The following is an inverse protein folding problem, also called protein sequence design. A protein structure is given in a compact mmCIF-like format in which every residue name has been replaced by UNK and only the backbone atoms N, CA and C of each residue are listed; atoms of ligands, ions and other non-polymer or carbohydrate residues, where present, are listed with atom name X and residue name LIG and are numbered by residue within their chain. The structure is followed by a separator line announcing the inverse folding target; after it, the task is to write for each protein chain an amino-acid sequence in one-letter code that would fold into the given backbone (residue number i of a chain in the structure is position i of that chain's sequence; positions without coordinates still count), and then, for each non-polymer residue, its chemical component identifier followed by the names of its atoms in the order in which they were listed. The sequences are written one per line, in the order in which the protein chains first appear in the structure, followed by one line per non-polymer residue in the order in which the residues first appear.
data_IF_678927942872
#
_entry.id   IF_678927942872
#
_cell.length_a   1.000
_cell.length_b   1.000
_cell.length_c   1.000
_cell.angle_alpha   90.00
_cell.angle_beta   90.00
_cell.angle_gamma   90.00
#
_symmetry.space_group_name_H-M   'P 1'
#
loop_
_entity.id
_entity.type
_entity.pdbx_description
1 polymer ?
#
# COMPACT_ATOMS: atom_id res chain seq x y z
N UNK A 1 7.68 3.43 0.45
CA UNK A 1 6.87 2.76 -0.05
C UNK A 1 5.42 3.02 -0.76
N UNK A 2 6.28 3.80 -2.38
CA UNK A 2 5.37 4.31 -3.03
C UNK A 2 4.22 3.66 -3.63
N UNK A 3 2.69 4.79 -4.25
CA UNK A 3 1.45 4.50 -4.62
C UNK A 3 1.52 2.71 -5.19
N UNK A 4 2.27 2.73 -6.11
CA UNK A 4 2.80 1.51 -6.94
C UNK A 4 3.38 0.48 -6.39
N UNK A 5 3.95 0.16 -5.71
CA UNK A 5 4.64 -0.40 -4.60
C UNK A 5 3.49 -1.32 -3.41
N UNK A 6 2.52 -0.54 -3.43
CA UNK A 6 1.45 -0.94 -2.21
C UNK A 6 0.82 -1.73 -3.04
N UNK A 7 0.24 -0.92 -4.51
CA UNK A 7 -0.33 -1.47 -5.43
C UNK A 7 0.45 -3.19 -5.56
N UNK A 8 1.45 -3.27 -6.03
CA UNK A 8 2.11 -4.19 -6.52
C UNK A 8 1.75 -5.43 -5.54
N UNK A 9 2.12 -4.63 -3.96
CA UNK A 9 2.19 -6.11 -2.82
C UNK A 9 1.14 -6.41 -2.48
N UNK A 10 -0.28 -5.58 -2.81
CA UNK A 10 -1.61 -5.73 -2.21
C UNK A 10 -1.58 -6.69 -4.12
N UNK A 11 -1.41 -6.55 -5.18
CA UNK A 11 -2.03 -8.01 -6.18
C UNK A 11 -1.15 -9.11 -5.57
N UNK A 12 -0.12 -8.94 -5.31
CA UNK A 12 0.97 -10.19 -5.03
C UNK A 12 0.14 -11.00 -3.73
N UNK A 13 -0.18 -9.96 -2.78
CA UNK A 13 -0.96 -10.85 -1.44
C UNK A 13 -2.66 -11.44 -1.74
N UNK A 14 -3.14 -11.03 -3.03
CA UNK A 14 -4.66 -11.73 -3.26
C UNK A 14 -4.36 -12.57 -3.71
N UNK A 15 -2.84 -12.76 -4.99
CA UNK A 15 -2.74 -13.93 -5.27
C UNK A 15 -2.19 -15.28 -4.47
N UNK A 16 -1.52 -14.88 -3.04
CA UNK A 16 -1.17 -15.63 -2.45
C UNK A 16 -2.30 -16.48 -1.64
N UNK A 17 -3.23 -15.60 -1.36
CA UNK A 17 -4.54 -15.87 -0.76
C UNK A 17 -5.85 -16.79 -1.05
N UNK A 18 -6.54 -17.29 -0.50
CA UNK A 18 -7.92 -17.66 -0.98
C UNK A 18 -8.69 -16.56 -1.34
N UNK A 19 -9.37 -16.63 -2.79
CA UNK A 19 -10.05 -15.84 -2.95
C UNK A 19 -11.02 -15.14 -2.37
N UNK A 20 -11.10 -14.13 -2.11
CA UNK A 20 -12.08 -13.20 -1.06
C UNK A 20 -13.16 -13.00 -1.95
N UNK A 21 -14.44 -13.31 -1.44
CA UNK A 21 -15.64 -12.36 -1.71
C UNK A 21 -15.94 -10.77 -2.18
N UNK A 22 -16.21 -10.78 -2.86
CA UNK A 22 -16.46 -9.12 -3.12
C UNK A 22 -16.15 -7.85 -2.03
N UNK A 23 -16.95 -8.48 -0.55
CA UNK A 23 -17.80 -7.56 0.37
C UNK A 23 -16.03 -7.35 1.02
N UNK A 24 -15.12 -8.87 0.76
CA UNK A 24 -13.79 -8.81 1.80
C UNK A 24 -12.74 -7.91 0.97
N UNK A 25 -13.05 -8.14 -0.24
CA UNK A 25 -12.03 -7.44 -1.22
C UNK A 25 -12.05 -5.78 -0.74
N UNK A 26 -13.27 -5.39 -1.01
CA UNK A 26 -13.78 -3.96 -0.16
C UNK A 26 -12.98 -3.50 0.54
N UNK A 27 -13.24 -3.79 1.71
CA UNK A 27 -12.65 -3.75 2.55
C UNK A 27 -10.98 -4.29 2.65
N UNK A 28 -10.20 -5.27 1.82
CA UNK A 28 -8.86 -4.67 2.20
C UNK A 28 -8.45 -3.65 1.31
N UNK A 29 -9.01 -3.65 0.33
CA UNK A 29 -8.41 -1.89 -0.67
C UNK A 29 -8.67 -0.81 0.49
N UNK A 30 -9.94 -0.86 0.86
CA UNK A 30 -9.84 0.67 1.83
C UNK A 30 -9.10 0.48 3.03
N UNK A 31 -9.05 -0.49 3.48
CA UNK A 31 -7.75 -0.69 4.34
C UNK A 31 -6.42 0.06 4.06
N UNK A 32 -5.72 -0.85 2.97
CA UNK A 32 -5.02 0.06 2.18
C UNK A 32 -4.80 1.17 2.43
N UNK A 33 -6.01 1.86 1.28
CA UNK A 33 -6.44 3.39 1.24
C UNK A 33 -5.90 4.29 2.91
N UNK A 34 -6.60 3.52 3.58
CA UNK A 34 -6.38 4.51 4.39
C UNK A 34 -4.81 4.24 5.36
N UNK A 35 -4.32 3.18 5.15
CA UNK A 35 -2.77 3.42 5.59
C UNK A 35 -1.90 4.50 4.91
N UNK A 36 -2.49 4.10 3.60
CA UNK A 36 -1.56 5.19 2.75
C UNK A 36 -1.58 6.73 3.22
N UNK A 37 -3.34 7.10 3.33
CA UNK A 37 -3.51 8.34 3.73
C UNK A 37 -3.62 8.75 4.95
N UNK A 38 -2.93 7.62 6.08
CA UNK A 38 -2.98 7.64 7.69
C UNK A 38 -1.36 8.49 7.80
N UNK A 39 -0.36 7.84 6.96
CA UNK A 39 0.92 7.52 7.20
C UNK A 39 1.81 8.44 6.26
N UNK A 40 1.36 9.06 4.95
CA UNK A 40 1.48 10.02 4.30
C UNK A 40 1.82 11.00 4.77
N UNK A 41 3.08 11.86 4.45
CA UNK A 41 3.34 13.46 4.33
C UNK A 41 2.23 14.54 3.85
N UNK A 42 1.46 15.05 4.40
CA UNK A 42 0.73 16.17 3.68
C UNK A 42 1.55 17.05 2.58
N UNK A 43 2.45 17.10 3.11
CA UNK A 43 3.74 17.89 2.32
C UNK A 43 3.72 17.45 1.23
N UNK A 44 4.12 16.37 1.07
CA UNK A 44 4.16 15.24 0.13
C UNK A 44 3.34 13.77 0.08
N UNK A 45 1.99 13.97 -0.45
CA UNK A 45 0.81 12.68 -0.65
C UNK A 45 1.24 12.07 -1.94
N UNK A 46 2.17 12.11 -2.87
CA UNK A 46 2.40 11.14 -4.00
C UNK A 46 4.20 10.64 -3.70
N UNK A 47 4.64 11.26 -2.74
CA UNK A 47 5.83 10.47 -1.95
C UNK A 47 6.03 9.01 -1.52
N UNK A 48 4.44 8.55 -1.18
CA UNK A 48 4.07 7.48 -0.38
C UNK A 48 4.41 7.56 1.09
N UNK A 49 4.53 5.94 1.72
CA UNK A 49 4.49 6.15 3.43
C UNK A 49 6.18 5.29 2.98
N UNK A 50 7.09 6.08 3.96
CA UNK A 50 8.15 5.54 4.45
C UNK A 50 7.95 4.21 5.09
N UNK A 51 8.85 3.23 4.29
CA UNK A 51 8.87 1.74 4.87
C UNK A 51 9.29 1.41 6.28
N UNK A 52 9.81 2.23 7.14
CA UNK A 52 10.17 2.51 8.34
C UNK A 52 9.05 2.77 9.02
N UNK A 53 8.15 3.79 8.32
CA UNK A 53 6.95 4.19 9.54
C UNK A 53 5.94 2.85 9.12
N UNK A 54 5.57 2.27 8.18
CA UNK A 54 4.87 1.52 7.84
C UNK A 54 5.23 -0.19 8.79
N UNK A 55 6.70 -0.44 8.73
CA UNK A 55 6.82 -1.42 9.82
C UNK A 55 6.37 -1.26 10.81
N UNK A 56 6.82 0.16 11.53
CA UNK A 56 6.68 0.02 13.03
C UNK A 56 5.21 0.01 13.11
N UNK A 57 4.33 0.88 12.48
CA UNK A 57 2.55 1.01 12.53
C UNK A 57 2.29 -0.81 12.63
N UNK A 58 2.53 -1.10 11.52
CA UNK A 58 2.36 -2.63 11.15
C UNK A 58 2.50 -3.27 12.64
N UNK A 59 4.09 -3.51 13.15
CA UNK A 59 4.15 -4.60 14.17
C UNK A 59 4.04 -4.13 15.60
N UNK A 60 4.27 -2.57 15.44
CA UNK A 60 4.02 -2.35 17.10
C UNK A 60 2.87 -1.51 17.15
N UNK A 61 1.94 -1.73 16.36
CA UNK A 61 0.41 -1.00 16.60
C UNK A 61 0.43 0.56 17.02
N UNK A 62 1.76 1.57 16.37
CA UNK A 62 1.72 2.91 17.57
C UNK A 62 2.38 3.90 16.13
N UNK A 63 1.85 4.88 16.06
CA UNK A 63 2.56 5.86 15.18
C UNK A 63 4.00 6.49 15.44
N UNK A 64 4.58 6.79 14.43
CA UNK A 64 6.37 7.28 14.47
C UNK A 64 6.42 7.99 15.06
N UNK A 65 7.51 8.42 16.15
CA UNK A 65 8.22 9.74 16.74
C UNK A 65 8.20 10.81 15.79
N UNK A 66 7.26 11.69 16.17
CA UNK A 66 7.13 13.13 14.94
C UNK A 66 6.27 12.39 14.10
N UNK A 67 5.32 11.84 14.08
CA UNK A 67 4.15 11.89 13.14
C UNK A 67 3.16 12.76 13.92
N UNK A 68 2.44 13.47 13.34
CA UNK A 68 1.31 14.28 13.49
C UNK A 68 0.12 14.33 12.92
N UNK A 69 -1.29 14.39 13.20
CA UNK A 69 -2.12 14.08 12.63
C UNK A 69 -2.23 15.14 11.33
N UNK A 70 -2.33 15.15 9.87
CA UNK A 70 -1.89 16.66 9.20
C UNK A 70 -3.43 16.48 8.08
N UNK A 71 -4.31 15.58 8.13
CA UNK A 71 -5.56 15.58 7.43
C UNK A 71 -6.82 14.66 7.99
N UNK A 72 -7.97 15.07 8.01
CA UNK A 72 -8.92 14.60 7.67
C UNK A 72 -9.46 13.22 6.91
N UNK A 73 -9.60 12.29 7.62
CA UNK A 73 -9.64 11.36 6.09
C UNK A 73 -11.14 10.50 6.27
N UNK A 74 -12.07 11.34 5.08
CA UNK A 74 -13.78 10.44 5.39
C UNK A 74 -13.85 9.26 4.10
N UNK A 75 -14.91 8.21 4.23
CA UNK A 75 -15.01 7.67 3.25
C UNK A 75 -15.03 8.07 1.96
N UNK A 76 -15.48 8.80 1.46
CA UNK A 76 -15.18 9.29 0.32
C UNK A 76 -13.77 9.07 -0.30
N UNK A 77 -13.06 9.96 0.62
CA UNK A 77 -11.31 9.95 0.32
C UNK A 77 -10.93 8.65 0.41
N UNK A 78 -11.13 7.76 0.77
CA UNK A 78 -10.53 6.65 1.25
C UNK A 78 -10.74 5.68 -0.29
N UNK A 79 -12.46 5.65 -1.05
CA UNK A 79 -12.93 5.36 -1.80
C UNK A 79 -12.08 5.89 -3.01
N UNK A 80 -11.58 7.69 -3.50
CA UNK A 80 -10.93 7.65 -4.25
C UNK A 80 -9.03 7.14 -4.39
N UNK A 81 -9.01 6.99 -3.01
CA UNK A 81 -7.21 6.92 -3.52
C UNK A 81 -7.44 5.25 -3.56
N UNK A 82 -8.36 4.47 -2.98
CA UNK A 82 -8.53 2.73 -3.47
C UNK A 82 -8.55 2.81 -5.34
N UNK A 83 -9.62 3.46 -5.43
CA UNK A 83 -9.49 3.83 -7.11
C UNK A 83 -8.02 4.30 -8.02
N UNK A 84 -7.07 5.36 -7.22
CA UNK A 84 -5.51 5.31 -7.58
C UNK A 84 -5.15 4.38 -7.36
N UNK A 85 -4.92 3.40 -6.30
CA UNK A 85 -4.37 2.40 -6.33
C UNK A 85 -4.75 1.07 -7.38
N UNK A 86 -5.85 1.11 -7.85
CA UNK A 86 -6.50 0.24 -8.45
C UNK A 86 -5.92 0.76 -10.43
N UNK A 87 -6.11 2.10 -10.71
CA UNK A 87 -5.71 2.44 -11.02
C UNK A 87 -3.68 2.41 -11.81
N UNK A 88 -2.92 2.89 -10.74
CA UNK A 88 -1.34 2.43 -10.77
C UNK A 88 -0.81 0.29 -10.34
N UNK A 89 -2.06 -0.25 -10.04
CA UNK A 89 -1.94 -1.89 -10.29
C UNK A 89 -1.92 -2.17 -11.74
N UNK A 90 -3.47 -1.28 -12.31
CA UNK A 90 -3.66 -1.76 -13.44
C UNK A 90 -2.02 -1.72 -14.91
N UNK A 91 -1.63 -0.74 -14.24
CA UNK A 91 -0.33 0.67 -15.60
C UNK A 91 0.66 -0.77 -14.66
N UNK A 92 0.93 -1.43 -13.86
CA UNK A 92 1.86 -2.82 -13.69
C UNK A 92 2.08 -3.37 -14.15
N UNK A 93 0.32 -3.83 -14.29
CA UNK A 93 0.42 -5.40 -15.02
C UNK A 93 -0.05 -5.18 -16.89
N UNK A 94 0.08 -4.09 -17.28
CA UNK A 94 0.13 -3.52 -18.27
C UNK A 94 1.90 -3.51 -19.03
N UNK A 95 2.25 -2.98 -18.22
CA UNK A 95 3.72 -2.90 -18.38
C UNK A 95 4.13 -4.13 -18.67
N UNK A 96 3.75 -5.45 -18.48
CA UNK A 96 4.77 -7.03 -18.38
C UNK A 96 5.43 -6.72 -17.38
N UNK A 97 5.51 -6.84 -15.94
CA UNK A 97 6.00 -6.36 -15.06
C UNK A 97 7.12 -7.81 -14.79
N UNK A 98 8.35 -7.41 -13.83
CA UNK A 98 9.49 -8.23 -13.45
C UNK A 98 10.86 -7.85 -13.78
N UNK A 99 11.15 -7.20 -13.34
CA UNK A 99 12.94 -7.65 -12.86
C UNK A 99 13.41 -7.79 -11.32
N UNK A 100 13.41 -9.06 -11.43
CA UNK A 100 13.69 -9.49 -10.31
C UNK A 100 15.29 -8.95 -9.36
N UNK A 101 15.28 -8.08 -8.62
CA UNK A 101 16.50 -7.70 -8.36
C UNK A 101 17.01 -8.70 -6.75
N UNK A 102 18.24 -9.70 -8.20
CA UNK A 102 18.95 -11.10 -7.78
C UNK A 102 19.34 -10.56 -6.18
N UNK A 103 18.87 -12.14 -5.33
CA UNK A 103 19.25 -12.10 -4.13
C UNK A 103 19.52 -13.93 -3.70
N UNK A 104 20.48 -13.93 -5.17
CA UNK A 104 20.94 -15.29 -4.81
C UNK A 104 21.70 -15.92 -4.14
N UNK A 105 21.28 -16.94 -2.94
CA UNK A 105 21.63 -17.39 -2.12
C UNK A 105 22.95 -18.66 -2.40
N UNK A 106 24.30 -18.09 -2.04
CA UNK A 106 25.21 -18.98 -2.10
C UNK A 106 25.28 -20.17 -1.67
N UNK A 107 25.04 -21.43 -2.37
CA UNK A 107 25.20 -22.76 -2.34
C UNK A 107 26.58 -22.85 -1.51
N UNK A 108 26.44 -23.34 -0.23
CA UNK A 108 27.61 -23.68 0.07
C UNK A 108 27.42 -24.69 1.46
#
# INVERSE_FOLDING_TARGET
MAVDQVAKAHIRRENESPALDRLHAEIAHGEMAIALRALTTASAPDAGIPLAWLRMWIRDETFPVGWTPSRTVGLVDAVRECARCDEGARRCADSGGYEEGGGGAPAG
#
